data_IF_252014178163
#
_entry.id   IF_252014178163
#
_cell.length_a   1.000
_cell.length_b   1.000
_cell.length_c   1.000
_cell.angle_alpha   90.00
_cell.angle_beta   90.00
_cell.angle_gamma   90.00
#
_symmetry.space_group_name_H-M   'P 1'
#
loop_
_entity.id
_entity.type
_entity.pdbx_description
1 polymer ?
#
# COMPACT_ATOMS: atom_id res chain seq x y z
N UNK A 1 -9.19 53.39 -12.66
CA UNK A 1 -9.78 52.10 -12.50
C UNK A 1 -8.98 51.13 -13.39
N UNK A 2 -7.67 51.01 -13.51
CA UNK A 2 -6.63 50.18 -14.10
C UNK A 2 -7.24 48.99 -14.85
N UNK A 3 -7.37 48.77 -15.69
CA UNK A 3 -8.03 47.98 -16.68
C UNK A 3 -6.94 46.31 -17.14
N UNK A 4 -5.78 46.74 -16.80
CA UNK A 4 -4.40 45.55 -16.06
C UNK A 4 -4.85 44.79 -14.74
N UNK A 5 -5.73 44.61 -13.90
CA UNK A 5 -5.89 43.88 -13.12
C UNK A 5 -7.24 42.52 -13.13
N UNK A 6 -7.43 42.86 -14.61
CA UNK A 6 -8.77 41.41 -15.07
C UNK A 6 -8.10 40.68 -15.69
N UNK A 7 -6.65 41.22 -16.58
CA UNK A 7 -6.21 40.60 -17.34
C UNK A 7 -5.28 39.38 -16.93
N UNK A 8 -4.53 39.43 -15.99
CA UNK A 8 -4.17 38.30 -14.87
C UNK A 8 -5.12 37.51 -14.20
N UNK A 9 -6.20 37.55 -14.30
CA UNK A 9 -7.00 36.21 -14.05
C UNK A 9 -7.16 35.37 -14.84
N UNK A 10 -7.04 35.78 -15.72
CA UNK A 10 -7.02 34.22 -17.11
C UNK A 10 -5.80 33.80 -17.95
N UNK A 11 -4.68 34.14 -16.89
CA UNK A 11 -3.22 34.02 -17.77
C UNK A 11 -2.51 33.39 -15.85
N UNK A 12 -1.97 32.22 -16.63
CA UNK A 12 -1.11 31.67 -15.32
C UNK A 12 1.07 31.21 -15.81
N UNK A 13 1.54 31.76 -15.48
CA UNK A 13 2.84 31.54 -15.49
C UNK A 13 3.07 29.74 -15.67
N UNK A 14 3.94 29.73 -16.91
CA UNK A 14 4.32 28.09 -17.47
C UNK A 14 5.70 28.23 -16.09
N UNK A 15 5.41 26.65 -15.97
CA UNK A 15 6.77 26.16 -14.80
C UNK A 15 7.77 26.11 -15.38
N UNK A 16 7.93 25.60 -16.89
CA UNK A 16 8.99 25.67 -17.61
C UNK A 16 9.31 26.44 -18.50
N UNK A 17 8.88 27.57 -18.48
CA UNK A 17 9.60 28.81 -19.17
C UNK A 17 9.01 30.06 -18.56
N UNK A 18 8.40 30.14 -17.43
CA UNK A 18 8.07 31.53 -16.69
C UNK A 18 7.00 32.01 -17.45
N UNK A 19 6.55 32.36 -18.94
CA UNK A 19 5.98 33.31 -19.56
C UNK A 19 4.68 33.12 -19.12
N UNK A 20 3.59 34.10 -19.13
CA UNK A 20 1.95 34.07 -18.89
C UNK A 20 1.96 33.60 -20.35
N UNK A 21 0.57 32.56 -20.46
CA UNK A 21 -0.20 32.11 -21.02
C UNK A 21 -1.65 31.80 -20.33
N UNK A 22 -2.88 31.57 -21.26
CA UNK A 22 -4.09 31.54 -21.15
C UNK A 22 -3.90 30.21 -20.12
N UNK A 23 -4.83 30.81 -18.53
CA UNK A 23 -5.22 29.72 -17.96
C UNK A 23 -6.02 28.29 -18.34
N UNK A 24 -6.67 28.39 -19.24
CA UNK A 24 -7.66 27.44 -19.93
C UNK A 24 -6.55 26.72 -20.75
N UNK A 25 -5.43 26.83 -21.09
CA UNK A 25 -4.51 26.38 -21.67
C UNK A 25 -3.92 24.97 -21.35
N UNK A 26 -4.18 23.98 -22.11
CA UNK A 26 -4.07 22.61 -22.19
C UNK A 26 -2.23 22.21 -21.88
N UNK A 27 -1.80 22.96 -22.82
CA UNK A 27 -0.30 23.34 -22.48
C UNK A 27 0.11 24.66 -22.68
N UNK A 28 1.57 24.78 -22.47
CA UNK A 28 1.82 26.40 -23.15
C UNK A 28 2.62 26.69 -24.38
N UNK A 29 1.97 26.77 -25.51
CA UNK A 29 2.28 27.19 -26.50
C UNK A 29 3.51 27.39 -26.78
N UNK A 30 4.32 28.15 -25.96
CA UNK A 30 5.58 28.52 -26.11
C UNK A 30 6.80 27.67 -25.78
N UNK A 31 6.80 26.70 -24.86
CA UNK A 31 7.76 25.21 -24.41
C UNK A 31 6.99 23.75 -24.62
N UNK A 32 5.74 23.84 -24.80
CA UNK A 32 5.17 22.88 -25.03
C UNK A 32 4.88 21.85 -23.44
N UNK A 33 5.36 22.66 -22.81
CA UNK A 33 4.79 22.12 -21.18
C UNK A 33 3.41 21.92 -21.21
N UNK A 34 2.86 20.58 -20.75
CA UNK A 34 1.63 20.44 -20.31
C UNK A 34 1.46 20.21 -19.21
N UNK A 35 0.69 20.46 -17.96
CA UNK A 35 0.02 20.24 -16.71
C UNK A 35 0.13 18.88 -16.98
N UNK A 36 0.41 18.17 -16.56
CA UNK A 36 -0.16 16.41 -16.08
C UNK A 36 -1.29 16.93 -15.04
N UNK A 37 -2.30 17.60 -15.90
CA UNK A 37 -3.45 17.32 -14.40
C UNK A 37 -3.85 15.92 -14.53
N UNK A 38 -3.54 15.51 -12.88
CA UNK A 38 -3.72 14.07 -12.98
C UNK A 38 -5.69 14.31 -12.69
N UNK A 39 -5.83 13.24 -13.74
CA UNK A 39 -7.17 13.09 -13.64
C UNK A 39 -7.38 11.56 -12.52
N UNK A 40 -8.69 12.48 -11.72
CA UNK A 40 -8.88 12.01 -10.48
C UNK A 40 -9.11 10.41 -10.79
N UNK A 41 -8.83 9.25 -10.19
CA UNK A 41 -9.27 7.90 -10.82
C UNK A 41 -10.60 7.75 -10.33
N UNK A 42 -11.01 6.50 -11.15
CA UNK A 42 -12.58 5.86 -10.47
C UNK A 42 -12.66 5.42 -8.62
N UNK A 43 -11.07 5.30 -8.22
CA UNK A 43 -10.50 4.67 -7.22
C UNK A 43 -10.40 5.83 -5.95
N UNK A 44 -9.84 6.93 -6.17
CA UNK A 44 -9.95 8.02 -6.00
C UNK A 44 -11.28 8.91 -5.96
N UNK A 45 -12.11 8.60 -6.82
CA UNK A 45 -13.83 9.44 -6.66
C UNK A 45 -14.34 8.25 -5.51
N UNK A 46 -13.74 6.99 -5.53
CA UNK A 46 -15.07 5.84 -4.85
C UNK A 46 -14.08 6.17 -3.33
N UNK A 47 -13.29 6.49 -2.67
CA UNK A 47 -12.45 7.05 -1.73
C UNK A 47 -13.01 8.21 -1.26
N UNK A 48 -13.06 9.13 -2.18
CA UNK A 48 -13.97 10.51 -2.22
C UNK A 48 -15.59 10.82 -1.35
N UNK A 49 -16.34 9.62 -2.21
CA UNK A 49 -17.73 8.86 -2.12
C UNK A 49 -17.50 8.80 -0.90
N UNK A 50 -16.50 7.75 -0.23
CA UNK A 50 -17.18 6.79 1.48
C UNK A 50 -16.76 7.97 2.16
N UNK A 51 -15.10 9.00 2.22
CA UNK A 51 -14.87 9.86 2.92
C UNK A 51 -16.84 11.30 3.28
N UNK A 52 -17.33 11.09 2.30
CA UNK A 52 -18.51 12.33 1.79
C UNK A 52 -19.39 11.50 2.82
N UNK A 53 -19.88 10.18 2.65
CA UNK A 53 -20.73 9.88 3.11
C UNK A 53 -20.03 8.99 4.75
N UNK A 54 -19.40 8.81 4.99
CA UNK A 54 -18.51 8.90 6.61
C UNK A 54 -19.24 10.56 7.39
N UNK A 55 -18.42 11.38 6.48
CA UNK A 55 -18.66 12.67 7.31
C UNK A 55 -20.13 12.84 7.18
N UNK A 56 -21.00 12.86 6.16
CA UNK A 56 -22.43 13.13 6.04
C UNK A 56 -23.34 12.46 7.38
N UNK A 57 -22.79 10.76 7.85
CA UNK A 57 -23.14 10.16 8.96
C UNK A 57 -23.06 10.44 10.01
N UNK A 58 -21.60 11.41 10.47
CA UNK A 58 -21.51 11.89 11.71
C UNK A 58 -22.35 13.21 11.65
N UNK A 59 -22.11 14.17 10.84
CA UNK A 59 -23.04 15.17 10.71
C UNK A 59 -24.60 14.83 11.51
N UNK A 60 -25.10 13.71 10.54
CA UNK A 60 -26.53 13.70 11.51
C UNK A 60 -26.42 12.96 12.55
N UNK A 61 -25.57 12.03 13.07
CA UNK A 61 -25.63 11.71 14.54
C UNK A 61 -25.00 12.79 15.58
N UNK A 62 -24.12 14.09 15.42
CA UNK A 62 -24.37 14.91 16.20
C UNK A 62 -25.48 16.12 15.90
N UNK A 63 -26.31 15.97 14.78
CA UNK A 63 -27.39 17.27 15.20
C UNK A 63 -28.55 15.89 15.96
N UNK A 64 -28.38 14.75 15.96
CA UNK A 64 -29.38 14.20 16.82
C UNK A 64 -29.20 14.06 17.97
N UNK A 65 -27.94 13.92 18.71
CA UNK A 65 -27.22 14.66 19.64
C UNK A 65 -27.33 15.44 20.62
N UNK A 66 -27.34 16.60 19.46
CA UNK A 66 -27.99 18.09 20.08
C UNK A 66 -29.11 18.44 20.40
N UNK A 67 -30.02 17.44 19.34
CA UNK A 67 -31.30 17.76 19.45
C UNK A 67 -31.85 17.03 20.86
N UNK A 68 -31.39 15.41 20.90
CA UNK A 68 -31.69 15.10 22.20
C UNK A 68 -31.18 15.70 23.46
N UNK A 69 -30.49 16.43 23.45
CA UNK A 69 -29.95 17.30 24.44
C UNK A 69 -31.07 18.54 24.66
N UNK A 70 -31.59 19.16 23.88
CA UNK A 70 -32.44 20.23 23.43
C UNK A 70 -33.85 19.76 23.83
N UNK A 71 -34.31 18.87 23.32
CA UNK A 71 -35.47 18.01 24.22
C UNK A 71 -35.52 17.76 25.45
N UNK A 72 -34.36 17.41 26.43
CA UNK A 72 -34.47 17.37 27.61
C UNK A 72 -34.55 18.53 28.17
N UNK A 73 -33.95 19.36 27.85
CA UNK A 73 -33.80 20.96 28.61
C UNK A 73 -35.26 21.66 28.38
N UNK A 74 -35.78 21.15 27.16
CA UNK A 74 -37.16 21.57 27.05
C UNK A 74 -38.31 21.25 26.22
N UNK A 75 -38.60 19.88 27.18
CA UNK A 75 -39.53 18.83 26.92
C UNK A 75 -41.24 19.39 26.65
N UNK A 76 -41.44 20.68 26.85
CA UNK A 76 -42.62 20.91 26.36
C UNK A 76 -42.77 21.51 25.21
N UNK A 77 -41.66 21.60 24.44
CA UNK A 77 -40.62 22.41 22.90
C UNK A 77 -41.33 21.28 21.58
N UNK A 78 -42.37 21.29 21.35
CA UNK A 78 -43.06 20.32 20.40
C UNK A 78 -42.34 20.76 19.36
N UNK A 79 -41.80 21.86 18.78
CA UNK A 79 -40.96 21.83 17.64
C UNK A 79 -39.56 21.07 17.57
N UNK A 80 -39.05 21.05 18.57
CA UNK A 80 -37.69 20.56 19.00
C UNK A 80 -37.80 18.61 19.12
N UNK A 81 -38.91 18.42 19.40
CA UNK A 81 -39.41 17.14 19.70
C UNK A 81 -39.23 16.59 18.06
N UNK A 82 -40.28 17.45 17.49
CA UNK A 82 -40.51 17.09 15.70
C UNK A 82 -39.16 17.14 14.80
N UNK A 83 -38.42 18.29 15.39
CA UNK A 83 -36.63 18.21 14.50
C UNK A 83 -36.08 16.63 14.99
N UNK A 84 -36.04 16.43 16.04
CA UNK A 84 -35.65 15.08 16.76
C UNK A 84 -35.73 13.62 16.17
N UNK A 85 -36.81 13.69 16.04
CA UNK A 85 -37.85 12.80 15.12
C UNK A 85 -37.50 12.84 13.74
N UNK A 86 -37.16 13.65 13.07
CA UNK A 86 -36.67 14.10 11.95
C UNK A 86 -34.93 13.66 11.62
N UNK A 87 -34.24 14.10 12.17
CA UNK A 87 -33.26 13.97 12.43
C UNK A 87 -32.76 12.26 12.77
N UNK A 88 -33.60 11.58 13.58
CA UNK A 88 -33.38 10.51 13.74
C UNK A 88 -33.81 9.47 12.52
N UNK A 89 -34.71 10.05 11.84
CA UNK A 89 -35.14 9.36 10.51
C UNK A 89 -33.92 9.66 9.31
N UNK A 90 -33.16 11.11 9.05
CA UNK A 90 -32.31 11.28 8.37
C UNK A 90 -30.88 10.43 9.34
N UNK A 91 -30.26 10.37 10.17
CA UNK A 91 -29.84 9.53 10.45
C UNK A 91 -29.63 7.89 10.27
N UNK A 92 -30.86 7.66 10.61
CA UNK A 92 -31.29 5.80 10.35
C UNK A 92 -31.01 6.10 8.33
N UNK A 93 -31.29 6.35 7.76
CA UNK A 93 -31.36 6.74 6.28
C UNK A 93 -29.69 6.43 5.71
N UNK A 94 -28.80 7.66 6.21
CA UNK A 94 -27.89 7.69 6.22
C UNK A 94 -27.04 6.19 6.46
N UNK A 95 -27.25 6.00 7.79
CA UNK A 95 -26.78 5.05 8.37
C UNK A 95 -26.63 3.48 7.49
N UNK A 96 -27.83 3.15 6.48
CA UNK A 96 -28.16 2.24 6.13
C UNK A 96 -26.96 2.27 5.04
N UNK A 97 -27.28 3.76 4.28
CA UNK A 97 -26.26 4.24 3.15
C UNK A 97 -24.79 3.88 2.85
N UNK A 98 -24.43 4.25 4.14
CA UNK A 98 -22.94 4.36 4.57
C UNK A 98 -22.42 2.67 5.07
N UNK A 99 -23.49 1.97 5.64
CA UNK A 99 -23.23 0.64 5.70
C UNK A 99 -23.02 0.01 4.58
N UNK A 100 -24.16 -0.31 3.57
CA UNK A 100 -24.02 -0.58 2.33
C UNK A 100 -23.03 -0.36 1.82
N UNK A 101 -22.23 0.87 1.48
CA UNK A 101 -21.28 1.26 0.91
C UNK A 101 -19.67 0.72 1.49
N UNK A 102 -20.12 0.65 2.96
CA UNK A 102 -19.23 -0.05 3.94
C UNK A 102 -18.47 -2.05 3.33
N UNK A 103 -19.93 -2.00 3.30
CA UNK A 103 -20.06 -3.55 2.88
C UNK A 103 -19.74 -4.35 1.75
N UNK A 104 -20.16 -3.42 0.81
CA UNK A 104 -19.55 -3.25 -0.51
C UNK A 104 -18.28 -2.99 -0.83
N UNK A 105 -17.54 -2.42 -0.20
CA UNK A 105 -16.26 -2.10 -0.27
C UNK A 105 -15.53 -3.05 0.54
N UNK A 106 -15.82 -4.05 2.08
CA UNK A 106 -15.37 -4.94 2.34
C UNK A 106 -15.59 -5.98 1.33
N UNK A 107 -16.44 -6.65 0.73
CA UNK A 107 -16.14 -7.32 0.22
C UNK A 107 -15.88 -7.34 -1.12
N UNK A 108 -15.43 -6.10 -1.60
CA UNK A 108 -14.27 -6.28 -3.14
C UNK A 108 -13.35 -6.24 -2.68
N UNK A 109 -12.75 -5.44 -1.63
CA UNK A 109 -11.50 -6.18 -0.77
C UNK A 109 -11.53 -7.65 -0.86
N UNK A 110 -12.56 -8.54 -0.07
CA UNK A 110 -12.69 -9.76 0.08
C UNK A 110 -12.17 -10.97 -1.19
N UNK A 111 -12.76 -10.08 -2.21
CA UNK A 111 -12.83 -10.90 -3.82
C UNK A 111 -11.75 -10.07 -4.26
N UNK A 112 -10.98 -9.09 -4.07
CA UNK A 112 -10.06 -9.28 -4.63
C UNK A 112 -9.17 -10.17 -4.47
N UNK A 113 -8.87 -11.13 -5.91
CA UNK A 113 -8.10 -12.47 -5.81
C UNK A 113 -6.72 -12.00 -5.18
N UNK A 114 -5.88 -12.74 -4.25
CA UNK A 114 -4.56 -12.19 -3.48
C UNK A 114 -3.80 -11.79 -4.68
N UNK A 115 -3.39 -10.61 -4.62
CA UNK A 115 -2.36 -9.93 -5.71
C UNK A 115 -1.41 -11.17 -5.24
N UNK A 116 -1.28 -11.90 -6.15
CA UNK A 116 0.13 -13.22 -6.52
C UNK A 116 1.00 -12.29 -5.94
N UNK A 117 1.83 -12.18 -5.18
CA UNK A 117 3.20 -11.01 -5.10
C UNK A 117 4.15 -11.42 -5.85
N UNK A 118 3.54 -11.71 -7.12
CA UNK A 118 5.09 -11.47 -8.42
C UNK A 118 5.75 -9.84 -8.25
N UNK A 119 6.41 -9.83 -7.17
CA UNK A 119 7.12 -9.16 -6.98
C UNK A 119 8.24 -9.33 -7.09
N UNK A 120 8.69 -9.63 -8.54
CA UNK A 120 10.06 -10.40 -8.78
C UNK A 120 11.29 -9.76 -7.95
N UNK A 121 11.80 -10.61 -7.47
CA UNK A 121 13.16 -10.34 -6.94
C UNK A 121 14.33 -10.45 -7.85
N UNK A 122 15.28 -9.50 -8.26
CA UNK A 122 16.43 -9.46 -8.96
C UNK A 122 17.60 -10.18 -8.45
N UNK A 123 18.17 -11.08 -9.05
CA UNK A 123 19.16 -11.73 -8.79
C UNK A 123 20.50 -10.79 -8.41
N UNK A 124 20.72 -10.29 -7.19
CA UNK A 124 22.77 -9.41 -7.48
C UNK A 124 23.50 -10.08 -8.57
N UNK A 125 23.40 -11.47 -8.72
CA UNK A 125 24.57 -12.02 -9.18
C UNK A 125 25.02 -11.63 -11.13
N UNK A 126 23.42 -12.12 -11.24
CA UNK A 126 23.52 -12.24 -12.69
C UNK A 126 22.20 -11.01 -13.44
N UNK A 127 21.12 -10.38 -12.55
CA UNK A 127 20.11 -9.69 -12.70
C UNK A 127 19.25 -9.68 -13.37
N UNK A 128 18.59 -11.42 -13.06
CA UNK A 128 17.63 -12.13 -13.62
C UNK A 128 16.83 -11.53 -12.52
N UNK A 129 15.42 -11.10 -13.29
CA UNK A 129 14.48 -11.19 -12.64
C UNK A 129 13.57 -12.35 -12.19
N UNK A 130 13.19 -12.56 -11.36
CA UNK A 130 12.70 -14.22 -10.75
C UNK A 130 11.61 -13.74 -9.55
N UNK A 131 10.51 -14.88 -9.53
CA UNK A 131 9.57 -15.04 -8.71
C UNK A 131 10.12 -15.26 -7.45
N UNK A 132 9.38 -14.82 -6.24
CA UNK A 132 9.70 -14.36 -5.00
C UNK A 132 10.18 -15.66 -4.04
N UNK A 133 9.11 -16.97 -4.66
CA UNK A 133 9.44 -18.16 -4.20
C UNK A 133 10.29 -19.28 -5.03
N UNK A 134 11.01 -18.31 -5.91
CA UNK A 134 12.38 -19.18 -6.09
C UNK A 134 13.52 -19.49 -5.39
N UNK A 135 14.10 -20.47 -4.48
CA UNK A 135 15.07 -20.51 -3.76
C UNK A 135 16.30 -20.27 -4.10
N UNK A 136 16.64 -20.45 -6.01
CA UNK A 136 17.54 -20.38 -6.60
C UNK A 136 17.85 -20.34 -7.50
N UNK A 137 18.19 -18.88 -8.06
CA UNK A 137 18.61 -18.31 -9.69
C UNK A 137 19.43 -19.70 -10.59
N UNK A 138 19.55 -19.70 -11.59
CA UNK A 138 19.76 -20.34 -12.71
C UNK A 138 21.28 -20.32 -12.65
N UNK A 139 21.86 -19.13 -12.52
CA UNK A 139 23.06 -18.95 -12.09
C UNK A 139 23.81 -19.10 -10.76
N UNK A 140 22.97 -19.83 -10.27
CA UNK A 140 23.48 -20.60 -8.58
C UNK A 140 23.18 -20.46 -7.70
N UNK A 141 22.80 -18.45 -7.61
CA UNK A 141 22.51 -18.04 -6.53
C UNK A 141 21.76 -18.48 -5.56
N UNK A 142 21.65 -18.11 -4.49
CA UNK A 142 20.52 -18.64 -3.45
C UNK A 142 19.98 -17.80 -2.82
N UNK A 143 18.49 -17.63 -2.64
CA UNK A 143 17.90 -16.70 -1.92
C UNK A 143 17.30 -16.74 -0.61
N UNK A 144 18.02 -16.51 0.39
CA UNK A 144 17.51 -16.28 2.16
C UNK A 144 17.70 -17.19 2.97
N UNK A 145 18.86 -17.74 3.73
CA UNK A 145 18.51 -18.02 5.32
C UNK A 145 18.20 -19.71 5.29
N UNK A 146 17.84 -20.62 4.62
CA UNK A 146 17.99 -21.80 4.18
C UNK A 146 19.34 -22.38 4.40
N UNK A 147 20.04 -21.50 4.26
CA UNK A 147 21.52 -22.35 3.94
C UNK A 147 22.56 -21.91 5.49
N UNK A 148 22.30 -21.24 6.35
CA UNK A 148 22.67 -20.93 7.72
C UNK A 148 22.43 -21.81 8.54
N UNK A 149 21.60 -23.11 8.65
CA UNK A 149 21.59 -23.84 9.88
C UNK A 149 22.81 -25.16 9.27
N UNK A 150 23.25 -25.56 8.20
CA UNK A 150 23.97 -26.71 7.86
C UNK A 150 25.45 -26.38 7.27
N UNK A 151 25.30 -24.79 6.36
CA UNK A 151 26.70 -24.37 5.27
C UNK A 151 27.66 -24.65 6.21
N UNK A 152 28.90 -24.86 5.58
CA UNK A 152 30.11 -24.86 6.36
C UNK A 152 30.41 -23.59 5.16
N UNK A 153 31.33 -22.54 5.49
CA UNK A 153 32.15 -21.47 4.59
C UNK A 153 32.97 -22.07 3.62
N UNK A 154 33.20 -22.39 2.70
CA UNK A 154 34.52 -22.15 1.97
C UNK A 154 35.64 -21.88 2.31
N UNK A 155 36.72 -22.30 2.39
CA UNK A 155 38.10 -21.20 3.43
C UNK A 155 38.81 -20.87 2.27
N UNK A 156 38.77 -21.07 0.71
CA UNK A 156 39.08 -19.98 -0.52
C UNK A 156 38.52 -19.01 -0.70
N UNK A 157 36.91 -19.08 -0.94
CA UNK A 157 36.31 -18.04 -1.91
C UNK A 157 35.16 -17.66 -0.75
N UNK A 158 35.01 -18.18 0.86
CA UNK A 158 34.11 -17.63 1.43
C UNK A 158 32.63 -17.95 1.02
N UNK A 159 32.30 -18.71 0.24
CA UNK A 159 30.79 -18.46 -0.61
C UNK A 159 30.19 -20.08 0.83
N UNK A 160 29.31 -20.01 0.95
CA UNK A 160 28.68 -20.89 1.68
C UNK A 160 28.47 -22.50 0.81
N UNK A 161 29.16 -23.60 1.19
CA UNK A 161 28.86 -24.71 0.87
C UNK A 161 27.89 -25.59 1.82
N UNK A 162 27.20 -26.89 0.82
CA UNK A 162 26.03 -27.44 1.62
C UNK A 162 27.13 -28.52 2.65
N UNK A 163 26.35 -29.16 4.03
CA UNK A 163 27.35 -29.82 4.69
C UNK A 163 27.54 -30.88 3.77
N UNK A 164 28.68 -31.80 3.75
CA UNK A 164 28.48 -33.35 3.18
C UNK A 164 28.76 -32.51 1.35
N UNK A 165 29.06 -31.65 0.89
CA UNK A 165 29.53 -31.27 -0.98
C UNK A 165 31.41 -31.94 -0.33
N UNK A 166 31.42 -32.41 -1.65
CA UNK A 166 33.27 -32.86 -2.01
C UNK A 166 33.97 -31.22 -2.23
N UNK A 167 33.13 -30.43 -3.05
CA UNK A 167 33.70 -29.78 -3.46
C UNK A 167 32.67 -28.72 -3.65
N UNK A 168 33.17 -27.31 -2.90
CA UNK A 168 33.01 -26.10 -3.57
C UNK A 168 32.78 -25.71 -5.27
N UNK A 169 31.91 -24.85 -5.49
CA UNK A 169 31.66 -24.15 -6.54
C UNK A 169 33.08 -23.44 -7.42
N UNK A 170 33.35 -23.13 -6.40
CA UNK A 170 34.92 -22.53 -6.93
C UNK A 170 36.13 -23.85 -7.85
N UNK A 171 35.70 -24.56 -7.13
CA UNK A 171 36.79 -26.19 -7.79
C UNK A 171 37.12 -26.67 -6.50
N UNK A 172 37.27 -25.83 -5.42
CA UNK A 172 37.94 -26.29 -3.95
C UNK A 172 37.86 -27.00 -3.23
N UNK A 173 38.04 -28.28 -2.81
CA UNK A 173 37.72 -29.66 -2.26
C UNK A 173 37.69 -29.43 -0.55
N UNK A 174 36.37 -29.75 -0.55
CA UNK A 174 36.38 -29.79 1.26
C UNK A 174 36.43 -30.88 1.70
N UNK A 175 37.22 -30.93 2.65
CA UNK A 175 37.72 -32.37 3.20
C UNK A 175 36.57 -32.85 3.93
N UNK A 176 36.62 -34.18 3.93
CA UNK A 176 35.49 -34.67 4.58
C UNK A 176 35.95 -35.30 5.47
N UNK A 177 34.72 -34.78 6.79
CA UNK A 177 34.58 -34.92 7.88
C UNK A 177 34.32 -36.58 8.16
N UNK A 178 35.00 -37.54 7.94
CA UNK A 178 34.87 -39.05 8.25
C UNK A 178 34.46 -38.93 10.23
N UNK A 179 33.07 -39.01 10.13
CA UNK A 179 32.87 -39.22 11.51
C UNK A 179 33.84 -40.46 12.11
N UNK A 180 34.89 -40.20 12.91
CA UNK A 180 35.23 -41.50 13.71
C UNK A 180 34.48 -41.85 14.37
N UNK A 181 34.14 -42.89 14.16
CA UNK A 181 33.28 -43.87 14.99
C UNK A 181 34.62 -44.97 15.31
N UNK A 182 34.10 -45.19 17.17
CA UNK A 182 34.92 -46.35 17.25
C UNK A 182 36.09 -46.04 18.84
N UNK A 183 35.99 -46.00 19.88
CA UNK A 183 36.60 -46.54 20.71
C UNK A 183 36.43 -48.10 21.05
N UNK A 184 36.89 -49.12 21.27
CA UNK A 184 36.88 -50.25 21.62
C UNK A 184 36.54 -50.51 23.28
N UNK A 185 36.12 -50.54 24.07
CA UNK A 185 36.17 -51.48 24.77
C UNK A 185 36.81 -51.21 26.10
N UNK A 186 36.53 -50.53 27.07
CA UNK A 186 37.01 -50.53 28.61
C UNK A 186 35.93 -51.96 29.10
N UNK A 187 36.44 -52.84 29.28
CA UNK A 187 35.51 -54.36 29.79
C UNK A 187 35.85 -53.61 31.76
N UNK A 188 34.69 -53.71 32.10
CA UNK A 188 34.70 -54.06 33.68
C UNK A 188 34.51 -55.89 33.61
N UNK A 189 35.67 -55.71 34.67
CA UNK A 189 35.38 -56.94 35.96
C UNK A 189 36.28 -56.67 36.64
#
# INVERSE_FOLDING_TARGET
MTEDAISTLYRKPCPSCARQYARDSRACPFCGYAEVLASETEEDQERLYGEYLAARHKQAHDEVERLRRAVTLHPEDRAQERALALALADEEALGREWAAYRDGHHQAVRDEPPQRATADKECPVCTATLPKDVGRCACGYVFGAEVAATATLCPHCTAPVAAGAERCGCGYPMAAHTPVSGIPGLRRR
#
